data_IF_548174838357
#
_entry.id   IF_548174838357
#
_cell.length_a   1.000
_cell.length_b   1.000
_cell.length_c   1.000
_cell.angle_alpha   90.00
_cell.angle_beta   90.00
_cell.angle_gamma   90.00
#
_symmetry.space_group_name_H-M   'P 1'
#
loop_
_entity.id
_entity.type
_entity.pdbx_description
1 polymer ?
#
# COMPACT_ATOMS: atom_id res chain seq x y z
N UNK A 1 -2.33 8.80 -4.29
CA UNK A 1 -3.29 8.13 -3.56
C UNK A 1 -3.45 8.57 -2.38
N UNK A 2 -4.90 8.63 -2.41
CA UNK A 2 -5.84 9.15 -0.84
C UNK A 2 -6.10 7.16 -0.64
N UNK A 3 -6.80 8.11 0.91
CA UNK A 3 -7.53 6.75 1.68
C UNK A 3 -8.00 5.57 1.05
N UNK A 4 -9.10 6.18 0.41
CA UNK A 4 -10.05 5.63 -0.59
C UNK A 4 -9.97 5.02 -1.85
N UNK A 5 -8.58 5.24 -2.45
CA UNK A 5 -8.12 4.37 -3.12
C UNK A 5 -6.81 3.18 -3.37
N UNK A 6 -6.66 2.99 -1.68
CA UNK A 6 -6.22 2.04 -1.27
C UNK A 6 -6.61 0.97 -1.33
N UNK A 7 -6.26 -0.61 -1.83
CA UNK A 7 -6.60 -1.91 -1.82
C UNK A 7 -6.13 -2.14 -0.53
N UNK A 8 -4.64 -2.20 0.42
CA UNK A 8 -4.65 -2.39 1.58
C UNK A 8 -4.26 -1.22 2.09
N UNK A 9 -4.32 -1.44 3.58
CA UNK A 9 -3.83 -0.34 4.58
C UNK A 9 -2.65 -1.06 5.40
N UNK A 10 -1.64 -0.21 5.71
CA UNK A 10 -1.18 -0.72 6.80
C UNK A 10 -0.75 0.54 7.81
N UNK A 11 -0.65 0.77 9.16
CA UNK A 11 0.00 1.33 10.24
C UNK A 11 1.54 0.77 10.51
N UNK A 12 2.33 2.22 10.63
CA UNK A 12 3.45 1.26 10.89
C UNK A 12 3.89 2.69 12.18
N UNK A 13 4.24 2.63 13.43
CA UNK A 13 5.00 3.50 14.12
C UNK A 13 6.83 3.52 14.14
N UNK A 14 7.44 3.27 13.21
CA UNK A 14 8.34 4.14 13.12
C UNK A 14 9.23 4.38 11.79
N UNK A 15 9.63 5.61 12.17
CA UNK A 15 9.99 6.15 10.28
C UNK A 15 10.97 5.02 9.47
N UNK A 16 11.77 4.07 10.12
CA UNK A 16 12.61 3.22 9.83
C UNK A 16 11.96 1.90 8.88
N UNK A 17 10.92 1.46 9.74
CA UNK A 17 9.72 0.67 9.11
C UNK A 17 9.02 1.29 7.82
N UNK A 18 8.34 2.64 7.91
CA UNK A 18 7.67 3.29 6.87
C UNK A 18 8.58 3.43 5.79
N UNK A 19 10.26 3.59 5.94
CA UNK A 19 10.71 3.67 4.74
C UNK A 19 11.11 2.95 3.89
N UNK A 20 11.46 1.67 4.74
CA UNK A 20 11.82 0.43 4.31
C UNK A 20 10.28 -0.31 3.32
N UNK A 21 8.90 -0.16 3.96
CA UNK A 21 7.97 -0.51 3.40
C UNK A 21 7.86 0.21 1.90
N UNK A 22 8.05 2.05 2.14
CA UNK A 22 8.01 2.35 0.88
C UNK A 22 9.05 1.90 -0.09
N UNK A 23 10.31 2.13 -0.10
CA UNK A 23 11.21 1.80 -0.78
C UNK A 23 11.52 0.69 -1.75
N UNK A 24 11.43 -0.47 -0.67
CA UNK A 24 11.33 -2.27 -0.97
C UNK A 24 10.34 -2.98 -1.30
N UNK A 25 9.07 -2.97 -0.72
CA UNK A 25 8.04 -3.56 -1.15
C UNK A 25 7.00 -2.46 -1.90
N UNK A 26 6.60 -1.43 -2.31
CA UNK A 26 6.01 -0.58 -3.17
C UNK A 26 5.02 0.18 -2.23
N UNK A 27 4.81 0.32 -1.05
CA UNK A 27 3.71 1.03 -0.09
C UNK A 27 4.21 2.17 -0.69
N UNK A 28 2.82 3.04 -0.74
CA UNK A 28 2.91 4.70 -0.53
C UNK A 28 2.38 5.66 0.85
N UNK A 29 2.79 6.54 0.94
CA UNK A 29 2.83 6.92 2.37
C UNK A 29 1.22 7.93 2.02
N UNK A 30 0.36 7.69 2.64
CA UNK A 30 -1.43 8.15 2.84
C UNK A 30 -1.11 9.24 3.65
N UNK A 31 -0.78 9.04 5.17
CA UNK A 31 -1.22 10.18 5.55
C UNK A 31 -0.07 9.59 7.19
N UNK A 32 -0.20 10.82 7.94
CA UNK A 32 0.58 10.81 9.17
C UNK A 32 0.13 11.36 10.15
N UNK A 33 -0.31 10.41 11.23
CA UNK A 33 -1.10 11.02 12.29
C UNK A 33 -0.66 10.35 13.60
N UNK A 34 -0.96 11.42 14.83
CA UNK A 34 -0.66 11.15 16.35
C UNK A 34 -1.82 9.97 16.80
N UNK A 35 -0.89 8.51 17.55
CA UNK A 35 -2.07 7.64 18.03
C UNK A 35 -1.51 7.83 19.29
N UNK A 36 -2.57 7.66 20.54
CA UNK A 36 -2.15 7.75 21.57
C UNK A 36 -2.02 6.02 21.81
N UNK A 37 -1.03 5.97 22.93
CA UNK A 37 -0.90 4.07 23.38
C UNK A 37 -1.91 3.95 24.63
N UNK A 38 -2.86 3.27 24.06
CA UNK A 38 -4.10 3.18 25.10
C UNK A 38 -3.32 2.04 26.46
N UNK A 39 -2.10 1.71 26.32
CA UNK A 39 -1.50 1.25 27.57
C UNK A 39 -0.77 2.31 28.21
N UNK A 40 -0.37 3.26 27.76
CA UNK A 40 0.17 4.49 28.34
C UNK A 40 0.03 5.91 27.46
N UNK A 41 -1.05 6.54 27.95
CA UNK A 41 -2.38 7.61 27.85
C UNK A 41 -1.72 8.87 27.50
N UNK A 42 -0.18 8.89 28.41
CA UNK A 42 0.87 10.15 29.01
C UNK A 42 1.91 10.30 27.18
N UNK A 43 1.71 8.83 26.58
CA UNK A 43 2.60 8.85 25.08
C UNK A 43 2.14 9.04 24.30
N UNK A 44 2.27 9.95 23.46
CA UNK A 44 1.88 9.94 21.86
C UNK A 44 2.44 9.61 20.99
N UNK A 45 2.52 8.58 20.06
CA UNK A 45 2.97 7.98 18.96
C UNK A 45 2.66 8.59 17.91
N UNK A 46 3.81 8.29 16.61
CA UNK A 46 3.73 8.87 15.35
C UNK A 46 2.99 7.89 14.33
N UNK A 47 2.31 7.73 14.51
CA UNK A 47 1.58 6.77 13.07
C UNK A 47 1.23 7.11 11.95
N UNK A 48 2.09 6.45 10.95
CA UNK A 48 2.09 6.42 9.56
C UNK A 48 1.35 4.94 8.55
N UNK A 49 0.35 6.02 7.61
CA UNK A 49 -0.60 5.28 7.44
C UNK A 49 -0.39 4.96 6.21
N UNK A 50 0.09 3.74 5.68
CA UNK A 50 0.37 3.17 3.87
C UNK A 50 -0.48 2.36 3.57
N UNK A 51 -0.62 2.81 1.94
CA UNK A 51 -1.42 2.07 1.12
C UNK A 51 -0.91 1.17 0.03
N UNK A 52 -1.30 0.19 -0.58
CA UNK A 52 -1.09 -0.27 -1.49
C UNK A 52 -2.29 -0.29 -2.75
N UNK A 53 -2.05 -0.29 -4.08
CA UNK A 53 -2.93 -0.55 -5.21
C UNK A 53 -3.42 -1.69 -4.75
N UNK A 54 -5.01 -2.00 -5.72
CA UNK A 54 -4.73 -3.53 -5.86
C UNK A 54 -4.02 -3.76 -7.24
N UNK A 55 -3.79 -5.37 -6.92
CA UNK A 55 -2.48 -5.59 -8.06
C UNK A 55 -3.33 -5.63 -9.28
N UNK A 56 -2.75 -5.58 -10.26
CA UNK A 56 -2.93 -4.87 -12.10
C UNK A 56 -3.92 -6.32 -12.36
N UNK A 57 -4.97 -6.32 -13.00
CA UNK A 57 -5.58 -7.72 -13.02
C UNK A 57 -4.73 -8.23 -14.00
N UNK A 58 -4.68 -9.56 -14.13
CA UNK A 58 -4.19 -10.55 -14.55
C UNK A 58 -4.86 -10.00 -16.54
N UNK A 59 -3.06 -9.55 -17.05
CA UNK A 59 -4.12 -9.66 -18.54
C UNK A 59 -4.35 -10.88 -18.93
N UNK A 60 -5.84 -10.59 -19.60
CA UNK A 60 -6.23 -11.33 -20.00
C UNK A 60 -6.08 -11.41 -21.53
N UNK A 61 -5.85 -12.69 -22.28
CA UNK A 61 -5.43 -12.91 -23.56
C UNK A 61 -5.21 -14.10 -23.55
N UNK A 62 -4.92 -14.58 -25.20
CA UNK A 62 -4.55 -16.00 -25.34
C UNK A 62 -3.57 -15.87 -26.77
N UNK A 63 -3.46 -17.14 -26.70
CA UNK A 63 -2.45 -17.50 -27.87
C UNK A 63 -2.62 -17.51 -29.46
N UNK A 64 -2.82 -17.16 -30.05
CA UNK A 64 -3.28 -16.97 -31.69
C UNK A 64 -1.96 -17.23 -32.29
N UNK A 65 -2.17 -18.52 -33.48
CA UNK A 65 -0.82 -18.38 -34.11
C UNK A 65 0.44 -18.58 -33.24
N UNK A 66 1.05 -18.65 -32.55
CA UNK A 66 1.91 -19.05 -31.57
C UNK A 66 2.38 -17.67 -30.96
N UNK A 67 1.50 -16.25 -31.21
CA UNK A 67 1.75 -15.04 -30.75
C UNK A 67 0.89 -14.91 -29.76
N UNK A 68 1.45 -14.25 -28.67
CA UNK A 68 0.14 -13.54 -27.36
C UNK A 68 -0.54 -12.54 -27.85
N UNK A 69 -1.79 -12.36 -27.63
CA UNK A 69 -2.55 -11.48 -28.02
C UNK A 69 -3.30 -11.14 -26.83
N UNK A 70 -3.46 -9.73 -26.22
CA UNK A 70 -4.07 -9.29 -25.29
C UNK A 70 -5.55 -9.56 -25.72
N UNK A 71 -6.50 -9.65 -24.78
CA UNK A 71 -8.30 -9.32 -24.98
C UNK A 71 -7.97 -7.83 -25.01
N UNK A 72 -8.50 -7.30 -26.07
CA UNK A 72 -9.11 -5.95 -26.01
C UNK A 72 -10.62 -5.39 -25.40
N UNK A 73 -10.77 -4.84 -24.16
CA UNK A 73 -11.99 -4.52 -23.44
C UNK A 73 -12.54 -4.09 -24.43
#
# INVERSE_FOLDING_TARGET
>A
MQLHEAHEVKEVYSPQEANKAIQQEGWKLIAVTSASNPKNEDRMAVCYVLGKPAPAPLQKGKYVDGNWVPDEE
#
